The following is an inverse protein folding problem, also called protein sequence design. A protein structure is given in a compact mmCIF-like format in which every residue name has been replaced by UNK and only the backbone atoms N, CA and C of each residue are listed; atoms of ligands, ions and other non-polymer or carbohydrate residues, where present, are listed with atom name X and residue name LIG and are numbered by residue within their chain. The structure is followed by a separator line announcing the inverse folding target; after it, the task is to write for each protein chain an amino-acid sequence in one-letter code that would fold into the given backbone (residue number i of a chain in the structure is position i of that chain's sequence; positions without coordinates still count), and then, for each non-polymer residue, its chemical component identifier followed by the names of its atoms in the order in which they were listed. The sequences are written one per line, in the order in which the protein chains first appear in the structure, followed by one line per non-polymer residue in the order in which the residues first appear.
data_IF_767649081532
#
_entry.id   IF_767649081532
#
_cell.length_a   1.000
_cell.length_b   1.000
_cell.length_c   1.000
_cell.angle_alpha   90.00
_cell.angle_beta   90.00
_cell.angle_gamma   90.00
#
_symmetry.space_group_name_H-M   'P 1'
#
loop_
_entity.id
_entity.type
_entity.pdbx_description
1 polymer ?
#
# COMPACT_ATOMS: atom_id res chain seq x y z
N UNK A 1 14.69 -18.74 34.31
CA UNK A 1 14.14 -17.50 35.17
C UNK A 1 14.17 -16.19 33.85
N UNK A 2 13.25 -15.22 33.85
CA UNK A 2 12.93 -14.17 32.25
C UNK A 2 13.57 -13.25 32.79
N UNK A 3 14.55 -13.09 32.49
CA UNK A 3 15.16 -11.36 32.48
C UNK A 3 14.88 -10.47 32.00
N UNK A 4 13.96 -10.63 30.83
CA UNK A 4 13.92 -9.91 29.73
C UNK A 4 13.10 -8.35 30.24
N UNK A 5 12.25 -8.93 30.97
CA UNK A 5 11.10 -7.16 31.31
C UNK A 5 11.92 -6.35 32.07
N UNK A 6 13.40 -6.96 33.17
CA UNK A 6 14.36 -6.30 33.74
C UNK A 6 15.44 -5.49 32.49
N UNK A 7 15.10 -5.59 31.25
CA UNK A 7 16.28 -4.85 30.51
C UNK A 7 15.46 -3.60 29.76
N UNK A 8 16.08 -2.51 30.50
CA UNK A 8 15.71 -1.25 29.77
C UNK A 8 15.33 -0.76 28.16
N UNK A 9 15.39 -1.81 27.50
CA UNK A 9 15.52 -2.20 26.02
C UNK A 9 14.55 -2.69 25.52
N UNK A 10 13.51 -3.33 26.55
CA UNK A 10 12.85 -4.44 26.20
C UNK A 10 11.24 -3.62 25.66
N UNK A 11 10.92 -3.87 24.28
CA UNK A 11 10.03 -2.88 23.63
C UNK A 11 8.68 -2.92 23.95
N UNK A 12 7.99 -4.18 24.93
CA UNK A 12 6.99 -4.66 25.63
C UNK A 12 7.35 -3.86 27.05
N UNK A 13 8.20 -3.81 27.30
CA UNK A 13 8.12 -2.44 29.04
C UNK A 13 7.47 -1.32 28.73
N UNK A 14 6.54 -0.64 30.03
CA UNK A 14 5.66 -0.12 29.95
C UNK A 14 5.75 1.04 29.75
N UNK A 15 7.47 1.56 29.97
CA UNK A 15 7.99 2.96 30.00
C UNK A 15 8.24 2.95 28.46
N UNK A 16 8.95 2.36 27.88
CA UNK A 16 9.37 2.18 26.38
C UNK A 16 7.75 2.54 25.83
N UNK A 17 6.75 1.26 25.87
CA UNK A 17 5.62 1.52 25.14
C UNK A 17 4.98 2.74 25.22
N UNK A 18 5.38 3.30 26.87
CA UNK A 18 4.48 5.02 26.57
C UNK A 18 5.85 6.11 26.00
N UNK A 19 6.79 5.97 25.93
CA UNK A 19 7.70 6.89 25.13
C UNK A 19 7.38 6.94 23.70
N UNK A 20 6.93 5.23 22.96
CA UNK A 20 6.38 5.06 21.49
C UNK A 20 5.57 5.92 21.47
N UNK A 21 4.90 5.97 22.18
CA UNK A 21 3.21 6.39 21.96
C UNK A 21 3.03 8.50 22.23
N UNK A 22 3.99 8.44 23.01
CA UNK A 22 4.30 9.74 22.92
C UNK A 22 4.74 10.50 21.89
N UNK A 23 5.78 9.77 20.99
CA UNK A 23 6.38 10.28 19.95
C UNK A 23 5.61 9.74 18.93
N UNK A 24 4.63 9.21 18.83
CA UNK A 24 3.63 8.90 17.77
C UNK A 24 2.45 10.21 17.72
N UNK A 25 2.51 10.57 18.82
CA UNK A 25 1.57 11.20 19.58
C UNK A 25 1.89 12.87 19.02
N UNK A 26 3.12 13.13 19.31
CA UNK A 26 3.84 14.03 18.74
C UNK A 26 4.01 14.15 17.25
N UNK A 27 4.63 13.35 16.29
CA UNK A 27 4.20 13.12 15.30
C UNK A 27 3.16 13.61 14.38
N UNK A 28 1.99 12.97 14.95
CA UNK A 28 0.07 13.14 14.58
C UNK A 28 -0.12 14.59 14.49
N UNK A 29 0.29 15.31 16.18
CA UNK A 29 0.19 16.69 16.32
C UNK A 29 1.05 17.80 15.01
N UNK A 30 2.18 17.55 14.88
CA UNK A 30 3.64 17.70 14.21
C UNK A 30 2.54 17.83 12.32
N UNK A 31 1.93 16.60 12.33
CA UNK A 31 1.39 16.34 11.15
C UNK A 31 -0.25 16.90 10.59
N UNK A 32 -0.86 17.70 11.91
CA UNK A 32 -2.17 18.60 11.90
C UNK A 32 -1.40 19.63 11.85
N UNK A 33 -0.61 20.07 12.78
CA UNK A 33 0.05 21.71 12.13
C UNK A 33 0.27 22.11 10.66
N UNK A 34 1.07 21.36 10.27
CA UNK A 34 1.34 21.11 8.79
C UNK A 34 0.28 21.32 8.12
N UNK A 35 -0.54 20.15 8.20
CA UNK A 35 -1.68 20.08 7.00
C UNK A 35 -2.94 22.01 7.79
N UNK A 36 -2.99 22.22 9.12
CA UNK A 36 -3.66 23.12 9.12
C UNK A 36 -2.78 24.49 8.50
N UNK A 37 -1.43 24.65 8.65
CA UNK A 37 -0.92 25.66 7.60
C UNK A 37 -0.45 25.69 6.28
N UNK A 38 -0.85 24.34 5.77
CA UNK A 38 -1.32 24.57 4.51
C UNK A 38 -2.33 24.44 3.76
N UNK A 39 -3.12 24.74 4.99
CA UNK A 39 -4.91 24.82 4.29
C UNK A 39 -4.60 26.82 4.84
N UNK A 40 -4.34 26.82 5.47
CA UNK A 40 -4.43 28.41 5.79
C UNK A 40 -3.52 29.20 4.50
N UNK A 41 -2.56 28.95 4.04
CA UNK A 41 -1.77 28.98 3.25
C UNK A 41 -2.69 29.05 1.31
N UNK A 42 -3.26 28.13 1.37
CA UNK A 42 -4.23 27.74 0.59
C UNK A 42 -5.14 28.80 0.39
N UNK A 43 -6.33 28.80 1.42
CA UNK A 43 -6.79 30.06 1.41
C UNK A 43 -6.56 31.03 1.36
N UNK A 44 -5.36 31.51 1.60
CA UNK A 44 -4.63 32.93 1.45
C UNK A 44 -4.60 32.95 -0.14
N UNK A 45 -3.83 32.35 -0.70
CA UNK A 45 -2.95 32.11 -2.01
C UNK A 45 -4.65 32.42 -3.10
N UNK A 46 -5.75 31.65 -2.69
CA UNK A 46 -6.86 31.57 -3.41
C UNK A 46 -7.81 33.30 -3.42
N UNK A 47 -7.39 33.57 -1.80
CA UNK A 47 -7.94 34.82 -1.76
C UNK A 47 -7.48 36.19 -2.61
N UNK A 48 -5.86 35.81 -2.49
CA UNK A 48 -5.01 36.56 -3.33
C UNK A 48 -4.74 36.72 -5.05
N UNK A 49 -5.36 35.86 -4.80
CA UNK A 49 -5.51 35.49 -6.65
C UNK A 49 -6.67 36.28 -7.15
N UNK A 50 -8.06 36.20 -6.34
CA UNK A 50 -8.97 36.53 -6.95
C UNK A 50 -9.12 37.87 -6.61
N UNK A 51 -8.11 38.41 -5.24
CA UNK A 51 -7.96 39.99 -5.13
C UNK A 51 -7.68 40.41 -6.29
N UNK A 52 -6.06 39.95 -6.64
CA UNK A 52 -5.26 40.26 -7.74
C UNK A 52 -6.33 40.11 -9.33
N UNK A 53 -7.00 39.43 -9.06
CA UNK A 53 -8.07 39.36 -10.43
C UNK A 53 -9.25 40.10 -10.66
N UNK A 54 -9.54 40.66 -9.30
CA UNK A 54 -10.43 41.90 -9.68
C UNK A 54 -9.56 43.25 -9.37
N UNK A 55 -8.37 43.15 -9.19
CA UNK A 55 -8.01 44.68 -9.25
C UNK A 55 -7.18 44.58 -10.71
N UNK A 56 -6.93 43.45 -11.29
CA UNK A 56 -7.00 43.43 -13.08
C UNK A 56 -8.01 43.79 -13.43
N UNK A 57 -9.44 43.21 -13.26
CA UNK A 57 -10.73 43.53 -13.59
C UNK A 57 -10.98 44.96 -13.68
N UNK A 58 -10.72 45.50 -12.12
CA UNK A 58 -10.88 47.35 -12.03
C UNK A 58 -9.61 48.03 -12.95
N UNK A 59 -8.71 47.30 -13.37
CA UNK A 59 -7.44 48.19 -13.37
C UNK A 59 -8.00 48.59 -15.34
N UNK A 60 -8.62 47.37 -16.12
CA UNK A 60 -8.89 47.18 -17.25
C UNK A 60 -10.43 48.10 -17.35
N UNK A 61 -11.24 48.13 -16.49
CA UNK A 61 -12.20 49.18 -16.48
C UNK A 61 -12.49 50.59 -16.06
N UNK A 62 -11.56 50.29 -15.22
CA UNK A 62 -10.71 52.23 -15.00
C UNK A 62 -9.85 52.99 -15.74
N UNK A 63 -9.48 52.15 -16.88
CA UNK A 63 -9.17 52.66 -18.27
C UNK A 63 -10.34 52.92 -19.23
N UNK A 64 -11.20 51.80 -19.63
CA UNK A 64 -12.14 52.25 -20.08
C UNK A 64 -13.66 52.90 -19.54
N UNK A 65 -13.43 52.72 -18.18
CA UNK A 65 -14.45 54.28 -17.69
C UNK A 65 -13.98 55.71 -17.55
N UNK A 66 -12.54 55.90 -17.77
CA UNK A 66 -11.96 57.01 -18.11
C UNK A 66 -12.56 57.81 -18.90
N UNK A 67 -12.87 56.97 -20.12
CA UNK A 67 -13.35 57.58 -21.43
C UNK A 67 -15.04 57.81 -21.38
N UNK A 68 -15.26 57.21 -19.97
CA UNK A 68 -17.45 57.43 -20.22
C UNK A 68 -17.77 58.11 -19.17
N UNK A 69 -16.71 58.82 -18.47
CA UNK A 69 -17.71 59.44 -17.45
C UNK A 69 -18.79 59.29 -16.19
N UNK A 70 -18.88 58.25 -16.02
CA UNK A 70 -19.99 57.63 -15.25
C UNK A 70 -19.43 57.73 -13.37
N UNK A 71 -20.48 58.16 -12.50
CA UNK A 71 -20.27 57.85 -11.14
C UNK A 71 -20.02 56.62 -10.38
N UNK A 72 -18.92 56.35 -9.58
CA UNK A 72 -18.58 54.83 -8.99
C UNK A 72 -19.61 54.68 -7.77
N UNK A 73 -20.84 53.92 -8.08
CA UNK A 73 -21.19 52.85 -7.07
C UNK A 73 -20.09 52.26 -6.50
N UNK A 74 -20.01 52.30 -5.10
CA UNK A 74 -19.10 51.11 -4.28
C UNK A 74 -19.36 50.09 -4.00
N UNK A 75 -18.40 48.91 -3.99
CA UNK A 75 -18.91 47.71 -3.76
C UNK A 75 -19.79 47.59 -2.35
N UNK A 76 -20.97 46.66 -2.57
CA UNK A 76 -21.99 46.67 -1.16
C UNK A 76 -21.29 45.51 -0.40
N UNK A 77 -20.90 45.83 0.97
CA UNK A 77 -20.30 44.36 1.66
C UNK A 77 -21.87 44.12 1.80
N UNK A 78 -22.28 42.85 1.56
CA UNK A 78 -23.57 42.40 1.75
C UNK A 78 -23.82 41.61 2.97
N UNK A 79 -22.64 41.29 3.60
CA UNK A 79 -22.77 40.59 4.72
C UNK A 79 -21.73 40.88 5.98
N UNK A 80 -21.35 42.27 5.53
CA UNK A 80 -20.98 43.14 6.90
C UNK A 80 -21.64 43.30 8.39
N UNK A 81 -23.23 43.61 7.93
CA UNK A 81 -24.13 43.67 8.67
C UNK A 81 -24.17 41.83 9.70
N UNK A 82 -24.03 41.16 8.82
CA UNK A 82 -23.82 39.74 9.46
C UNK A 82 -23.03 39.40 9.98
N UNK A 83 -21.30 40.16 10.28
CA UNK A 83 -20.03 39.96 10.82
C UNK A 83 -20.00 40.77 11.91
N UNK A 84 -20.73 41.44 11.58
CA UNK A 84 -20.82 42.65 12.97
C UNK A 84 -21.73 42.13 14.18
N UNK A 85 -23.04 41.87 13.57
CA UNK A 85 -24.22 41.71 14.28
C UNK A 85 -23.76 40.29 15.22
N UNK A 86 -23.24 39.80 14.99
CA UNK A 86 -22.90 37.94 15.62
C UNK A 86 -24.68 36.86 15.54
N UNK A 87 -25.17 38.09 14.81
CA UNK A 87 -26.96 37.17 14.80
C UNK A 87 -26.23 36.07 13.47
N UNK A 88 -25.12 35.53 13.11
CA UNK A 88 -25.02 34.50 12.90
C UNK A 88 -24.11 33.46 13.36
N UNK A 89 -23.70 33.54 14.69
CA UNK A 89 -23.48 32.15 15.36
C UNK A 89 -24.18 31.10 14.98
N UNK A 90 -23.86 30.22 13.97
CA UNK A 90 -24.08 29.05 13.30
C UNK A 90 -24.67 28.10 14.57
N UNK A 91 -25.61 28.35 14.86
CA UNK A 91 -25.83 27.18 15.81
C UNK A 91 -26.37 26.08 14.63
N UNK A 92 -25.57 25.25 14.75
CA UNK A 92 -25.53 24.09 13.89
C UNK A 92 -26.90 23.58 13.77
N UNK A 93 -27.37 23.37 12.79
CA UNK A 93 -28.50 22.24 12.32
C UNK A 93 -28.54 20.94 13.20
N UNK A 94 -29.19 21.30 14.14
CA UNK A 94 -29.47 20.46 15.62
C UNK A 94 -29.79 19.25 14.86
N UNK A 95 -30.84 19.00 13.61
CA UNK A 95 -31.00 17.75 12.97
C UNK A 95 -30.23 17.31 12.34
N UNK A 96 -28.95 18.41 11.93
CA UNK A 96 -27.69 17.63 11.15
C UNK A 96 -26.98 16.86 11.84
N UNK A 97 -26.57 17.45 13.04
CA UNK A 97 -25.66 16.91 14.15
C UNK A 97 -26.31 15.75 14.85
N UNK A 98 -28.01 15.56 14.58
CA UNK A 98 -28.39 14.31 14.95
C UNK A 98 -28.65 13.15 14.45
N UNK A 99 -28.28 13.66 12.82
CA UNK A 99 -28.43 12.81 11.67
C UNK A 99 -26.67 12.13 11.73
N UNK A 100 -25.47 13.07 12.02
CA UNK A 100 -24.32 12.76 12.07
C UNK A 100 -23.95 11.40 13.32
N UNK A 101 -25.13 11.79 14.10
CA UNK A 101 -24.72 11.54 15.03
C UNK A 101 -25.43 9.29 15.24
N UNK A 102 -26.28 9.55 14.43
CA UNK A 102 -27.41 8.21 14.29
C UNK A 102 -26.25 7.56 13.47
N UNK A 103 -25.82 8.33 12.72
CA UNK A 103 -25.22 7.39 11.19
C UNK A 103 -23.59 6.81 11.73
N UNK A 104 -23.37 7.44 13.13
CA UNK A 104 -22.21 6.73 13.22
C UNK A 104 -22.53 5.66 14.01
N UNK A 105 -23.81 5.81 14.64
CA UNK A 105 -24.30 4.95 15.66
C UNK A 105 -24.86 3.34 14.85
N UNK A 106 -25.15 3.67 13.57
CA UNK A 106 -25.19 2.70 12.45
C UNK A 106 -24.14 2.30 12.21
N UNK A 107 -23.07 2.80 11.90
CA UNK A 107 -21.91 2.17 11.16
C UNK A 107 -21.28 1.68 12.53
N UNK A 108 -21.10 2.02 13.84
CA UNK A 108 -20.33 1.53 15.19
C UNK A 108 -21.29 0.16 14.73
N UNK A 109 -23.03 -0.01 14.83
CA UNK A 109 -23.86 -0.98 15.32
C UNK A 109 -23.23 -2.00 13.98
N UNK A 110 -22.85 -1.99 12.60
CA UNK A 110 -23.15 -2.35 11.61
C UNK A 110 -21.70 -3.13 11.49
N UNK A 111 -20.44 -2.44 12.23
CA UNK A 111 -19.24 -3.03 12.69
C UNK A 111 -19.20 -3.79 14.26
N UNK A 112 -20.49 -4.03 15.02
CA UNK A 112 -20.13 -4.47 16.21
C UNK A 112 -19.49 -3.88 17.41
N UNK A 113 -19.36 -2.82 17.19
CA UNK A 113 -18.72 -1.54 18.13
C UNK A 113 -19.44 -1.63 19.51
N UNK A 114 -20.69 -0.93 18.60
CA UNK A 114 -22.32 -0.14 19.52
C UNK A 114 -22.94 -1.71 19.81
N UNK A 115 -23.09 -2.19 20.45
CA UNK A 115 -24.26 -3.05 20.86
C UNK A 115 -25.22 -2.57 21.94
N UNK A 116 -26.40 -1.96 21.83
CA UNK A 116 -27.11 -2.03 22.96
C UNK A 116 -27.33 -3.14 23.86
N UNK A 117 -27.23 -3.07 25.30
CA UNK A 117 -27.97 -4.00 26.33
C UNK A 117 -29.26 -4.35 25.55
N UNK A 118 -29.80 -6.10 25.48
CA UNK A 118 -31.03 -6.02 24.86
C UNK A 118 -31.02 -6.63 23.58
N UNK A 119 -30.47 -6.49 22.64
CA UNK A 119 -30.05 -6.76 21.53
C UNK A 119 -29.18 -7.90 21.65
N UNK A 120 -29.38 -8.57 21.98
CA UNK A 120 -28.19 -10.35 21.48
C UNK A 120 -27.28 -10.28 20.70
N UNK A 121 -26.11 -11.08 20.96
CA UNK A 121 -25.18 -11.47 19.70
C UNK A 121 -26.03 -12.23 18.59
N UNK A 122 -26.79 -12.90 18.78
CA UNK A 122 -27.48 -13.91 17.93
C UNK A 122 -28.92 -13.04 17.27
N UNK A 123 -28.80 -11.86 17.18
CA UNK A 123 -29.90 -10.54 16.34
C UNK A 123 -28.79 -9.81 15.71
N UNK A 124 -28.04 -9.31 16.19
CA UNK A 124 -27.02 -8.03 15.62
C UNK A 124 -26.37 -8.83 15.27
N UNK A 125 -25.57 -10.12 15.11
CA UNK A 125 -24.86 -11.19 14.04
C UNK A 125 -25.75 -11.81 12.97
N UNK A 126 -25.52 -11.13 11.66
CA UNK A 126 -27.00 -11.79 10.84
C UNK A 126 -26.59 -13.51 10.54
N UNK A 127 -26.18 -13.93 11.37
CA UNK A 127 -26.23 -15.58 11.15
C UNK A 127 -25.93 -15.76 13.23
N UNK A 128 -27.18 -16.43 13.44
CA UNK A 128 -27.14 -17.85 14.56
C UNK A 128 -25.99 -17.88 15.04
N UNK A 129 -25.45 -17.70 16.50
CA UNK A 129 -23.77 -18.55 16.86
C UNK A 129 -23.96 -19.96 16.44
N UNK A 130 -23.18 -20.35 16.26
CA UNK A 130 -22.92 -22.36 16.57
C UNK A 130 -23.56 -22.90 16.79
N UNK A 131 -23.99 -22.45 18.03
CA UNK A 131 -23.90 -23.51 19.52
C UNK A 131 -25.68 -23.34 19.11
N UNK A 132 -26.58 -22.80 18.79
CA UNK A 132 -27.90 -22.51 18.28
C UNK A 132 -28.35 -23.36 17.29
N UNK A 133 -27.29 -23.34 16.34
CA UNK A 133 -27.33 -23.88 15.00
C UNK A 133 -27.49 -26.08 15.42
N UNK A 134 -28.36 -26.38 15.57
CA UNK A 134 -27.76 -28.10 15.03
C UNK A 134 -26.66 -28.53 14.31
N UNK A 135 -25.98 -29.24 14.50
CA UNK A 135 -25.35 -29.80 13.66
C UNK A 135 -25.86 -30.22 12.11
N UNK A 136 -25.52 -29.89 10.95
CA UNK A 136 -25.88 -30.32 9.93
C UNK A 136 -25.62 -31.53 9.52
N UNK A 137 -26.70 -32.34 10.13
CA UNK A 137 -27.35 -34.30 9.93
C UNK A 137 -27.49 -33.92 8.34
N UNK A 138 -26.41 -34.61 7.20
CA UNK A 138 -26.86 -34.72 5.77
C UNK A 138 -25.99 -33.91 4.64
N UNK A 139 -25.11 -33.68 4.90
CA UNK A 139 -24.41 -32.37 3.75
C UNK A 139 -23.22 -33.91 3.99
N UNK A 140 -22.53 -34.09 2.88
CA UNK A 140 -21.52 -34.74 2.79
C UNK A 140 -20.51 -33.63 2.90
N UNK A 141 -19.38 -33.89 3.61
CA UNK A 141 -18.48 -32.52 4.04
C UNK A 141 -18.15 -32.16 2.65
N UNK A 142 -18.37 -30.94 1.80
CA UNK A 142 -17.74 -30.73 0.33
C UNK A 142 -15.82 -30.39 0.38
N UNK A 143 -15.84 -30.12 2.34
CA UNK A 143 -14.10 -30.28 2.63
C UNK A 143 -13.69 -31.01 3.28
N UNK A 144 -14.14 -32.94 2.74
CA UNK A 144 -13.54 -33.76 3.52
C UNK A 144 -12.52 -34.33 2.52
N UNK A 145 -12.64 -34.41 0.97
CA UNK A 145 -11.84 -34.58 0.16
C UNK A 145 -10.04 -33.41 0.48
N UNK A 146 -10.39 -32.27 1.09
CA UNK A 146 -9.43 -31.41 1.51
C UNK A 146 -8.52 -31.66 2.64
N UNK A 147 -9.93 -31.84 3.34
CA UNK A 147 -8.92 -32.76 4.64
C UNK A 147 -8.52 -33.56 4.92
N UNK A 148 -9.42 -35.10 4.20
CA UNK A 148 -8.13 -36.23 4.00
C UNK A 148 -7.16 -36.33 2.96
N UNK A 149 -6.96 -35.33 2.03
CA UNK A 149 -5.59 -34.84 1.37
C UNK A 149 -4.33 -34.16 2.11
N UNK A 150 -4.85 -32.79 3.19
CA UNK A 150 -4.26 -32.68 4.24
C UNK A 150 -4.00 -33.25 5.08
N UNK A 151 -4.61 -34.32 6.51
CA UNK A 151 -4.32 -35.50 7.04
C UNK A 151 -2.90 -36.32 6.52
N UNK A 152 -2.90 -36.75 4.47
CA UNK A 152 -2.40 -37.39 4.36
C UNK A 152 -1.11 -36.85 3.90
N UNK A 153 -1.00 -35.39 3.45
CA UNK A 153 0.06 -34.80 3.49
C UNK A 153 1.03 -34.28 4.50
N UNK A 154 0.13 -34.25 5.90
CA UNK A 154 0.75 -34.33 7.47
C UNK A 154 1.00 -35.21 7.61
N UNK A 155 0.90 -36.86 7.40
CA UNK A 155 1.07 -37.87 8.02
C UNK A 155 2.69 -38.23 7.97
N UNK A 156 3.14 -38.24 9.22
CA UNK A 156 4.63 -38.67 9.11
C UNK A 156 5.20 -40.31 8.89
N UNK A 157 4.27 -41.11 8.39
CA UNK A 157 4.27 -42.15 8.02
C UNK A 157 4.35 -42.51 6.40
N UNK A 158 3.92 -41.16 5.71
CA UNK A 158 4.08 -41.08 4.06
C UNK A 158 5.48 -40.18 3.92
N UNK A 159 5.69 -39.37 5.16
CA UNK A 159 7.33 -38.71 4.67
C UNK A 159 8.15 -40.00 4.48
N UNK A 160 8.10 -40.33 5.78
CA UNK A 160 9.39 -41.63 6.17
C UNK A 160 9.66 -42.85 5.18
N UNK A 161 8.05 -43.26 4.50
CA UNK A 161 8.00 -44.22 3.28
C UNK A 161 9.12 -43.57 1.72
N UNK A 162 8.97 -42.43 1.69
CA UNK A 162 9.72 -41.42 0.90
C UNK A 162 11.27 -41.72 0.60
N UNK A 163 11.72 -41.99 2.36
CA UNK A 163 13.30 -41.95 2.30
C UNK A 163 13.21 -42.99 2.52
N UNK A 164 12.54 -44.04 2.76
CA UNK A 164 13.07 -45.67 2.84
C UNK A 164 12.67 -45.72 1.26
N UNK A 165 12.44 -45.77 0.26
CA UNK A 165 12.20 -45.98 -1.31
C UNK A 165 13.60 -45.68 -1.76
N UNK A 166 13.79 -44.26 -1.12
CA UNK A 166 15.06 -44.25 -2.07
C UNK A 166 16.65 -44.93 -2.01
N UNK A 167 16.54 -45.47 -0.36
CA UNK A 167 17.93 -46.57 -0.05
C UNK A 167 17.55 -47.21 -1.19
N UNK A 168 16.06 -47.85 -1.77
CA UNK A 168 16.83 -48.96 -2.52
C UNK A 168 17.19 -48.67 -3.70
N UNK A 169 17.35 -47.25 -4.35
CA UNK A 169 17.54 -47.46 -6.26
C UNK A 169 19.13 -46.75 -5.76
N UNK A 170 20.04 -46.89 -5.06
CA UNK A 170 21.14 -45.88 -4.81
C UNK A 170 22.30 -46.95 -4.67
N UNK A 171 22.04 -48.43 -4.27
CA UNK A 171 22.68 -49.50 -4.76
C UNK A 171 23.31 -49.67 -6.34
N UNK A 172 23.05 -49.30 -7.18
CA UNK A 172 22.70 -49.78 -8.51
C UNK A 172 23.84 -49.07 -9.66
N UNK A 173 23.87 -47.72 -9.39
CA UNK A 173 24.54 -46.94 -10.18
C UNK A 173 25.49 -46.26 -9.65
N UNK A 174 26.71 -47.20 -9.36
CA UNK A 174 27.96 -46.27 -9.63
C UNK A 174 29.01 -46.01 -10.74
N UNK A 175 28.59 -45.63 -11.81
CA UNK A 175 30.26 -45.76 -12.75
C UNK A 175 29.82 -44.31 -13.65
N UNK A 176 30.56 -43.73 -13.99
CA UNK A 176 31.25 -42.57 -15.13
C UNK A 176 30.15 -41.25 -14.82
N UNK A 177 31.47 -40.00 -14.31
CA UNK A 177 31.97 -39.64 -15.43
C UNK A 177 32.80 -38.15 -15.02
N UNK A 178 34.24 -38.43 -14.81
CA UNK A 178 34.62 -37.31 -15.10
C UNK A 178 35.02 -36.30 -15.95
N UNK A 179 34.13 -34.74 -16.17
CA UNK A 179 35.16 -34.67 -16.97
C UNK A 179 34.93 -32.74 -17.37
N UNK A 180 36.47 -32.25 -16.64
CA UNK A 180 36.93 -31.07 -16.45
C UNK A 180 36.85 -30.02 -17.48
N UNK A 181 36.01 -29.15 -17.54
CA UNK A 181 36.04 -27.96 -18.18
C UNK A 181 36.57 -26.59 -17.29
N UNK A 182 37.92 -26.00 -18.44
CA UNK A 182 38.52 -25.32 -17.98
C UNK A 182 37.79 -23.63 -18.06
N UNK A 183 37.32 -23.07 -17.61
CA UNK A 183 36.78 -22.01 -17.87
C UNK A 183 37.70 -20.32 -17.48
N UNK A 184 38.29 -19.72 -18.60
CA UNK A 184 39.32 -18.75 -18.17
C UNK A 184 38.50 -17.57 -17.69
N UNK A 185 38.81 -16.92 -16.48
CA UNK A 185 38.26 -16.22 -15.87
C UNK A 185 38.55 -14.90 -16.32
N UNK A 186 38.12 -13.79 -16.77
CA UNK A 186 38.61 -12.60 -16.84
C UNK A 186 38.40 -12.23 -15.28
N UNK A 187 39.68 -12.02 -14.78
CA UNK A 187 40.30 -10.89 -13.70
C UNK A 187 39.39 -9.67 -13.88
N UNK A 188 38.32 -10.01 -13.22
CA UNK A 188 37.55 -8.27 -12.59
C UNK A 188 38.29 -7.67 -11.41
N UNK A 189 39.62 -7.25 -12.08
CA UNK A 189 41.07 -6.52 -10.97
C UNK A 189 39.84 -5.49 -9.74
N UNK A 190 39.83 -6.50 -8.72
CA UNK A 190 39.26 -5.91 -7.27
C UNK A 190 39.80 -4.62 -7.50
N UNK A 191 38.86 -3.48 -6.85
CA UNK A 191 39.91 -2.32 -6.63
C UNK A 191 40.93 -2.83 -4.77
N UNK A 192 41.38 -2.02 -5.40
CA UNK A 192 43.14 -2.57 -4.34
C UNK A 192 42.66 -1.59 -3.06
N UNK A 193 41.22 -0.84 -2.59
CA UNK A 193 41.03 -0.67 -1.24
C UNK A 193 39.57 -0.84 -0.91
N UNK A 194 39.14 -0.79 0.06
CA UNK A 194 37.55 -0.94 0.16
C UNK A 194 36.86 0.68 -0.32
N UNK A 195 35.70 1.00 -0.63
CA UNK A 195 34.96 1.95 -0.75
C UNK A 195 34.92 2.69 0.48
N UNK A 196 35.06 4.54 0.18
CA UNK A 196 35.43 5.22 0.93
C UNK A 196 33.48 5.39 1.30
N UNK A 197 33.35 6.00 2.48
CA UNK A 197 32.04 5.54 3.57
C UNK A 197 31.01 6.82 2.55
N UNK A 198 32.24 7.50 2.04
CA UNK A 198 31.36 8.46 1.15
C UNK A 198 30.81 7.99 -0.40
N UNK A 199 31.21 7.13 -0.91
CA UNK A 199 30.82 6.13 -1.89
C UNK A 199 29.91 5.19 -1.77
N UNK A 200 29.67 4.49 -0.29
CA UNK A 200 28.95 3.74 0.43
C UNK A 200 27.72 4.50 0.04
N UNK A 201 27.20 5.73 0.55
CA UNK A 201 26.67 6.80 0.65
C UNK A 201 25.95 6.99 -0.57
N UNK A 202 26.73 7.30 -1.61
CA UNK A 202 26.18 7.82 -2.76
C UNK A 202 25.61 6.98 -3.66
N UNK A 203 26.37 5.50 -3.11
CA UNK A 203 25.21 4.23 -3.68
C UNK A 203 24.51 4.19 -3.50
N UNK A 204 24.25 4.21 -1.73
CA UNK A 204 22.80 4.02 -1.20
C UNK A 204 21.79 4.99 -2.07
N UNK A 205 22.28 6.48 -1.89
CA UNK A 205 21.53 7.38 -2.30
C UNK A 205 20.74 7.21 -3.75
N UNK A 206 22.11 6.52 -4.73
CA UNK A 206 20.93 6.14 -5.99
C UNK A 206 20.45 5.27 -6.08
N UNK A 207 20.77 3.57 -5.29
CA UNK A 207 19.99 2.88 -5.32
C UNK A 207 18.48 3.33 -4.80
N UNK A 208 18.34 3.96 -3.68
CA UNK A 208 17.10 4.74 -3.49
C UNK A 208 16.06 5.76 -4.48
N UNK A 209 17.06 6.09 -5.14
CA UNK A 209 16.38 7.12 -6.39
C UNK A 209 15.89 5.91 -7.10
N UNK A 210 16.63 5.29 -7.42
CA UNK A 210 16.08 4.01 -8.77
C UNK A 210 14.86 3.15 -8.04
N UNK A 211 14.80 3.07 -6.46
CA UNK A 211 13.67 2.23 -6.24
C UNK A 211 12.80 3.36 -5.90
N UNK A 212 12.23 4.54 -6.09
CA UNK A 212 11.73 5.56 -6.01
C UNK A 212 11.08 6.19 -7.05
N UNK A 213 11.95 6.23 -8.24
CA UNK A 213 11.58 6.50 -9.22
C UNK A 213 10.56 5.27 -10.28
N UNK A 214 11.09 3.62 -9.43
CA UNK A 214 9.96 2.55 -10.20
C UNK A 214 8.98 2.55 -8.98
N UNK A 215 8.58 2.96 -7.86
CA UNK A 215 7.64 3.03 -7.20
C UNK A 215 6.54 3.76 -7.84
N UNK A 216 7.28 5.44 -8.27
CA UNK A 216 6.02 6.81 -8.70
C UNK A 216 6.05 6.07 -10.34
N UNK A 217 6.96 5.32 -11.08
CA UNK A 217 6.35 4.88 -12.07
C UNK A 217 5.10 3.87 -12.19
N UNK A 218 5.38 2.46 -10.91
CA UNK A 218 3.82 1.55 -10.79
C UNK A 218 2.90 2.76 -9.92
N UNK A 219 2.86 3.75 -9.76
CA UNK A 219 1.86 4.43 -8.87
C UNK A 219 1.03 5.35 -10.06
N UNK A 220 2.04 5.62 -10.63
CA UNK A 220 1.51 6.91 -11.73
C UNK A 220 0.80 6.20 -13.09
N UNK A 221 1.46 4.84 -13.26
CA UNK A 221 0.28 3.67 -13.67
C UNK A 221 -0.78 3.11 -13.44
N UNK A 222 -0.86 3.24 -11.91
CA UNK A 222 -2.10 2.46 -11.28
C UNK A 222 -3.22 3.73 -11.32
N UNK A 223 -2.53 5.20 -11.11
CA UNK A 223 -3.33 6.63 -11.17
C UNK A 223 -4.16 6.83 -12.13
N UNK A 224 -3.54 5.92 -13.48
CA UNK A 224 -3.86 6.47 -15.12
C UNK A 224 -3.14 8.02 -15.56
N UNK A 225 -2.31 8.59 -14.22
CA UNK A 225 -1.66 9.64 -15.43
C UNK A 225 -0.27 9.59 -16.53
N UNK A 226 -0.37 8.29 -17.15
CA UNK A 226 1.05 8.00 -18.06
C UNK A 226 -0.12 6.56 -18.80
N UNK A 227 -0.18 7.56 -20.09
CA UNK A 227 -0.68 6.70 -21.06
C UNK A 227 0.31 5.23 -21.03
N UNK A 228 -0.51 4.26 -21.72
CA UNK A 228 0.38 2.80 -21.59
C UNK A 228 0.72 2.93 -22.92
N UNK A 229 2.21 3.51 -22.95
CA UNK A 229 2.67 3.48 -24.47
C UNK A 229 3.45 1.99 -24.61
N UNK A 230 2.86 1.82 -26.11
CA UNK A 230 2.68 0.52 -26.49
C UNK A 230 4.06 -0.65 -26.11
N UNK A 231 3.35 -1.58 -24.70
CA UNK A 231 4.50 -2.53 -25.00
C UNK A 231 3.76 -3.44 -26.00
N UNK A 232 5.30 -3.90 -27.34
CA UNK A 232 4.82 -4.69 -28.43
C UNK A 232 4.20 -5.75 -27.40
N UNK A 233 3.16 -6.12 -28.30
CA UNK A 233 2.55 -7.27 -27.91
C UNK A 233 3.27 -8.47 -27.41
N UNK A 234 2.92 -8.92 -26.37
CA UNK A 234 4.02 -10.43 -25.35
C UNK A 234 3.78 -11.06 -26.62
N UNK A 235 4.07 -11.72 -27.17
CA UNK A 235 3.18 -12.84 -27.61
C UNK A 235 2.59 -13.99 -27.04
N UNK A 236 1.58 -14.73 -26.73
CA UNK A 236 0.37 -15.08 -25.93
C UNK A 236 1.31 -16.67 -26.43
N UNK A 237 1.74 -17.03 -27.66
CA UNK A 237 2.24 -18.37 -27.70
C UNK A 237 3.13 -19.06 -26.48
N UNK A 238 2.40 -19.65 -25.68
CA UNK A 238 2.94 -20.70 -24.94
C UNK A 238 4.00 -21.82 -24.92
N UNK A 239 3.72 -21.81 -26.48
CA UNK A 239 4.85 -23.27 -26.88
C UNK A 239 6.12 -22.17 -27.29
N UNK A 240 5.89 -20.74 -27.49
CA UNK A 240 7.36 -19.86 -28.03
C UNK A 240 8.03 -19.27 -26.51
N UNK A 241 6.64 -18.98 -25.23
CA UNK A 241 7.15 -18.12 -23.96
C UNK A 241 8.45 -19.58 -23.51
N UNK A 242 9.51 -18.77 -23.35
CA UNK A 242 10.67 -19.57 -22.14
C UNK A 242 10.33 -19.65 -21.04
N UNK A 243 10.72 -20.29 -20.53
CA UNK A 243 9.92 -20.48 -18.98
C UNK A 243 11.37 -19.48 -17.95
N UNK A 244 10.35 -17.83 -18.01
CA UNK A 244 10.77 -17.03 -17.15
C UNK A 244 10.69 -16.77 -16.37
N UNK A 245 11.20 -17.89 -15.06
CA UNK A 245 11.33 -18.09 -13.64
C UNK A 245 12.42 -18.88 -13.74
N UNK A 246 13.27 -19.06 -14.61
CA UNK A 246 14.37 -19.87 -13.95
C UNK A 246 15.57 -18.85 -12.95
N UNK A 247 15.53 -18.90 -11.93
CA UNK A 247 16.92 -18.09 -11.15
C UNK A 247 17.97 -18.78 -11.99
N UNK A 248 19.09 -17.54 -12.53
CA UNK A 248 20.31 -17.55 -13.04
C UNK A 248 20.01 -18.34 -14.62
N UNK A 249 19.59 -17.26 -15.29
CA UNK A 249 19.48 -17.03 -16.84
C UNK A 249 20.53 -17.51 -17.51
N UNK A 250 21.80 -16.89 -17.37
CA UNK A 250 22.93 -17.64 -17.49
C UNK A 250 23.54 -18.86 -17.60
N UNK A 251 23.17 -19.31 -16.44
CA UNK A 251 23.02 -21.07 -16.88
C UNK A 251 22.06 -21.88 -17.07
N UNK A 252 21.42 -21.43 -17.68
CA UNK A 252 20.36 -22.23 -18.55
C UNK A 252 20.58 -22.39 -19.79
N UNK A 253 20.80 -23.85 -20.00
CA UNK A 253 21.14 -24.53 -21.20
C UNK A 253 19.65 -24.23 -22.27
N UNK A 254 20.48 -22.91 -23.40
CA UNK A 254 19.41 -22.52 -24.44
C UNK A 254 19.12 -24.27 -25.47
N UNK A 255 18.23 -23.81 -25.69
CA UNK A 255 17.66 -24.69 -26.81
C UNK A 255 18.51 -24.47 -28.71
N UNK A 256 18.93 -24.97 -29.04
CA UNK A 256 18.93 -24.52 -30.37
C UNK A 256 17.45 -25.13 -31.23
N UNK A 257 17.18 -23.90 -32.14
CA UNK A 257 16.27 -23.80 -32.72
C UNK A 257 16.46 -24.66 -34.30
N UNK A 258 16.18 -25.48 -34.92
CA UNK A 258 16.11 -26.08 -35.72
C UNK A 258 15.64 -25.79 -36.47
N UNK A 259 16.35 -24.71 -37.90
CA UNK A 259 15.49 -24.25 -38.65
C UNK A 259 15.02 -25.26 -39.83
N UNK A 260 13.27 -25.46 -39.59
CA UNK A 260 12.89 -26.23 -40.67
C UNK A 260 12.82 -25.46 -42.05
N UNK A 261 13.88 -26.01 -43.19
CA UNK A 261 14.34 -25.55 -44.37
C UNK A 261 12.88 -25.88 -45.09
N UNK A 262 11.65 -25.25 -45.65
CA UNK A 262 10.25 -25.99 -46.59
C UNK A 262 11.25 -26.27 -47.87
N UNK A 263 10.65 -27.42 -48.39
CA UNK A 263 11.15 -27.75 -49.58
C UNK A 263 9.57 -27.84 -49.94
#
# INVERSE_FOLDING_TARGET
MNILPKKSWHVRNKDNVARVRRDEAQAREEEKERERRVLLAQQEARTEFLRKKARHQNSLSELDAAEAGAPRSGPVDLFRDLLEEGKGVTRGNKDYEEEKRQEKERQEKALGILTYLGQSAAEAQTQPPWYQLPPKRGGSPTGSGTDEKIKSRLDPLQEMQKHLGKKRRHSSEERGHNRKGKMEGSEKQRPKQPPSLDQLRAERLRREVTERARAEALLARIQGRVPQEGQPEEEIDDRRRRYNSQFNPQLARRRRQQDHLAH
#
